data_IF_413550274720
#
_entry.id   IF_413550274720
#
_cell.length_a   1.000
_cell.length_b   1.000
_cell.length_c   1.000
_cell.angle_alpha   90.00
_cell.angle_beta   90.00
_cell.angle_gamma   90.00
#
_symmetry.space_group_name_H-M   'P 1'
#
loop_
_entity.id
_entity.type
_entity.pdbx_description
1 polymer ?
#
# COMPACT_ATOMS: atom_id res chain seq x y z
N UNK A 1 13.00 20.08 10.29
CA UNK A 1 13.11 19.08 9.57
C UNK A 1 11.57 18.35 10.73
N UNK A 2 10.18 18.45 9.85
CA UNK A 2 9.42 18.62 10.36
C UNK A 2 9.34 16.80 10.04
N UNK A 3 8.43 16.12 11.55
CA UNK A 3 8.84 14.57 11.41
C UNK A 3 7.08 14.20 9.96
N UNK A 4 7.89 13.51 9.19
CA UNK A 4 7.08 13.06 8.78
C UNK A 4 5.98 12.26 8.99
N UNK A 5 4.57 11.75 8.95
CA UNK A 5 3.81 11.13 9.50
C UNK A 5 3.01 10.24 8.69
N UNK A 6 2.97 9.37 8.58
CA UNK A 6 2.67 7.73 7.64
C UNK A 6 1.09 7.87 8.18
N UNK A 7 0.19 7.48 6.92
CA UNK A 7 -1.42 6.86 7.45
C UNK A 7 -1.29 4.98 7.11
N UNK A 8 -1.28 4.64 8.21
CA UNK A 8 -1.39 3.24 8.32
C UNK A 8 -2.78 2.96 8.45
N UNK A 9 -3.93 2.63 7.03
CA UNK A 9 -4.88 2.14 6.60
C UNK A 9 -5.40 0.92 6.40
N UNK A 10 -5.84 0.15 7.85
CA UNK A 10 -6.24 -1.11 7.60
C UNK A 10 -7.78 -1.16 9.24
N UNK A 11 -7.19 -2.45 9.19
CA UNK A 11 -8.12 -2.91 10.76
C UNK A 11 -6.88 -3.48 11.73
N UNK A 12 -7.43 -3.17 12.85
CA UNK A 12 -6.18 -3.39 13.52
C UNK A 12 -5.40 -4.53 14.01
N UNK A 13 -5.89 -5.63 13.37
CA UNK A 13 -4.81 -6.77 13.60
C UNK A 13 -4.12 -6.73 12.06
N UNK A 14 -4.21 -6.16 11.28
CA UNK A 14 -3.60 -5.89 9.93
C UNK A 14 -2.44 -4.67 10.34
N UNK A 15 -2.57 -3.71 10.88
CA UNK A 15 -2.10 -2.45 11.24
C UNK A 15 -0.80 -2.75 12.50
N UNK A 16 -1.28 -3.45 13.46
CA UNK A 16 -0.36 -3.21 14.47
C UNK A 16 0.76 -3.97 13.85
N UNK A 17 1.29 -5.26 13.42
CA UNK A 17 2.31 -5.69 12.74
C UNK A 17 3.12 -4.48 11.97
N UNK A 18 2.62 -3.90 10.74
CA UNK A 18 2.96 -2.94 10.12
C UNK A 18 3.36 -1.85 10.83
N UNK A 19 2.89 -0.93 12.16
CA UNK A 19 3.28 -0.52 12.98
C UNK A 19 4.73 -0.17 13.75
N UNK A 20 4.62 -1.97 14.00
CA UNK A 20 5.60 -2.16 14.80
C UNK A 20 6.37 -2.27 14.57
N UNK A 21 6.78 -2.50 12.80
CA UNK A 21 7.77 -2.31 11.58
C UNK A 21 8.22 -1.23 11.21
N UNK A 22 7.37 -0.43 11.07
CA UNK A 22 7.35 1.24 11.19
C UNK A 22 8.19 2.02 12.49
N UNK A 23 7.63 1.81 12.91
CA UNK A 23 8.65 1.94 14.65
C UNK A 23 9.73 1.73 14.95
N UNK A 24 10.38 0.37 14.62
CA UNK A 24 11.51 -0.14 14.52
C UNK A 24 12.04 0.00 13.23
N UNK A 25 11.65 1.06 12.33
CA UNK A 25 12.47 1.40 11.01
C UNK A 25 12.83 3.48 11.70
N UNK A 26 12.26 3.15 13.29
CA UNK A 26 12.43 4.88 13.21
C UNK A 26 11.25 6.17 12.78
N UNK A 27 9.90 5.33 12.11
CA UNK A 27 9.05 6.07 11.15
C UNK A 27 8.12 6.09 12.32
N UNK A 28 7.37 7.57 11.91
CA UNK A 28 6.11 7.87 12.53
C UNK A 28 5.01 7.03 12.01
N UNK A 29 4.13 6.55 12.72
CA UNK A 29 2.82 5.90 11.69
C UNK A 29 1.31 6.77 12.29
N UNK A 30 0.42 6.57 11.71
CA UNK A 30 -1.10 6.69 12.77
C UNK A 30 -1.76 5.94 12.16
N UNK A 31 -2.34 4.82 12.81
CA UNK A 31 -3.09 3.83 12.37
C UNK A 31 -4.65 4.51 12.24
N UNK A 32 -5.13 3.93 10.96
CA UNK A 32 -6.72 4.64 10.63
C UNK A 32 -7.19 3.68 10.20
N UNK A 33 -8.12 3.27 10.49
CA UNK A 33 -9.25 2.38 9.95
C UNK A 33 -10.19 3.00 8.92
N UNK A 34 -10.43 2.02 7.88
CA UNK A 34 -11.26 2.91 6.44
C UNK A 34 -12.52 3.46 6.97
N UNK A 35 -12.88 3.05 8.00
CA UNK A 35 -14.52 3.74 8.32
C UNK A 35 -14.43 4.78 9.04
N UNK A 36 -13.36 4.89 9.52
CA UNK A 36 -12.92 6.17 10.27
C UNK A 36 -12.39 7.24 9.14
N UNK A 37 -11.05 6.90 8.54
CA UNK A 37 -11.09 7.81 7.15
C UNK A 37 -11.99 8.45 6.31
N UNK A 38 -12.64 7.87 5.81
CA UNK A 38 -13.68 8.06 4.84
C UNK A 38 -15.16 8.62 6.31
N UNK A 39 -14.91 9.05 7.29
CA UNK A 39 -16.20 9.88 8.11
C UNK A 39 -14.66 11.58 8.15
N UNK A 40 -13.80 11.46 7.57
CA UNK A 40 -12.54 12.59 8.12
C UNK A 40 -11.84 12.28 6.79
N UNK A 41 -12.52 13.42 5.87
CA UNK A 41 -11.74 13.34 4.35
C UNK A 41 -10.55 14.27 4.85
N UNK A 42 -9.50 14.27 4.02
CA UNK A 42 -8.47 14.97 4.34
C UNK A 42 -7.50 14.83 5.62
N UNK A 43 -7.89 13.39 6.28
CA UNK A 43 -7.07 12.76 7.53
C UNK A 43 -5.54 11.96 7.00
N UNK A 44 -6.02 11.24 5.80
CA UNK A 44 -4.90 10.61 5.48
C UNK A 44 -4.32 11.27 4.30
N UNK A 45 -4.36 12.04 3.10
CA UNK A 45 -4.23 12.94 2.57
C UNK A 45 -3.16 14.39 3.34
N UNK A 46 -3.21 14.65 4.63
CA UNK A 46 -2.26 15.68 5.42
C UNK A 46 -0.81 14.44 5.44
N UNK A 47 -0.75 13.78 5.31
CA UNK A 47 0.21 12.51 5.61
C UNK A 47 1.59 12.73 4.47
N UNK A 48 2.92 12.06 4.56
CA UNK A 48 3.73 12.10 3.78
C UNK A 48 3.52 10.88 2.85
N UNK A 49 3.24 10.07 3.42
CA UNK A 49 2.53 8.61 2.46
C UNK A 49 1.12 8.12 3.30
N UNK A 50 0.70 7.48 2.57
CA UNK A 50 -0.26 6.54 2.73
C UNK A 50 -0.09 4.60 2.67
N UNK A 51 -0.09 4.00 4.21
CA UNK A 51 0.23 2.60 3.60
C UNK A 51 -1.52 2.01 3.61
N UNK A 52 -1.79 1.43 2.36
CA UNK A 52 -3.18 0.60 2.70
C UNK A 52 -2.76 -1.17 2.86
N UNK A 53 -3.35 -1.35 4.11
CA UNK A 53 -3.35 -2.52 4.94
C UNK A 53 -4.28 -3.24 4.25
N UNK A 54 -4.70 -3.59 2.66
CA UNK A 54 -5.30 -3.94 2.10
C UNK A 54 -4.73 -4.73 0.22
N UNK A 55 -5.54 -5.31 -0.08
CA UNK A 55 -5.01 -5.72 -1.56
C UNK A 55 -5.29 -4.25 -2.32
N UNK A 56 -4.50 -3.88 -3.57
CA UNK A 56 -5.39 -2.61 -4.40
C UNK A 56 -6.45 -2.66 -5.14
N UNK A 57 -7.31 -1.66 -5.08
CA UNK A 57 -8.64 -1.53 -5.02
C UNK A 57 -10.10 -1.77 -4.11
N UNK A 58 -9.19 -2.51 -3.64
CA UNK A 58 -10.26 -2.40 -1.73
C UNK A 58 -11.07 -1.31 -1.54
N UNK A 59 -10.09 -0.32 -1.04
CA UNK A 59 -10.45 0.38 -1.02
C UNK A 59 -11.00 2.05 -1.82
N UNK A 60 -11.65 1.91 -2.95
CA UNK A 60 -11.35 2.73 -3.98
C UNK A 60 -11.92 4.40 -3.67
N UNK A 61 -12.70 4.53 -3.03
CA UNK A 61 -12.31 6.32 -2.31
C UNK A 61 -11.26 6.69 -1.82
N UNK A 62 -10.53 6.08 -0.93
CA UNK A 62 -9.86 6.35 -0.09
C UNK A 62 -8.28 6.44 -0.64
N UNK A 63 -7.98 5.42 -1.60
CA UNK A 63 -7.12 5.11 -2.68
C UNK A 63 -7.23 6.38 -3.54
N UNK A 64 -8.35 6.72 -4.37
CA UNK A 64 -8.48 8.26 -5.20
C UNK A 64 -8.36 9.61 -4.41
N UNK A 65 -8.83 9.51 -3.13
CA UNK A 65 -8.60 10.76 -1.83
C UNK A 65 -6.94 10.74 -2.15
N UNK A 66 -6.40 9.44 -2.08
CA UNK A 66 -4.50 9.49 -1.81
C UNK A 66 -4.12 10.30 -2.68
N UNK A 67 -4.41 9.62 -3.93
CA UNK A 67 -4.01 9.47 -5.29
C UNK A 67 -4.20 10.95 -5.76
N UNK A 68 -5.27 11.76 -5.62
CA UNK A 68 -6.12 12.89 -6.25
C UNK A 68 -5.21 14.09 -4.97
N UNK A 69 -4.79 13.97 -4.18
CA UNK A 69 -3.91 14.59 -2.91
C UNK A 69 -2.46 14.44 -3.60
N UNK A 70 -1.81 13.65 -4.43
CA UNK A 70 -0.60 13.75 -5.01
C UNK A 70 0.69 12.65 -3.61
N UNK A 71 -0.38 12.43 -2.81
CA UNK A 71 0.10 12.15 -1.27
C UNK A 71 1.50 10.76 -1.71
N UNK A 72 0.67 9.61 -2.70
CA UNK A 72 1.46 8.35 -3.01
C UNK A 72 0.77 7.27 -1.92
N UNK A 73 0.57 6.13 -2.65
CA UNK A 73 -0.30 4.87 -1.79
C UNK A 73 0.88 3.36 -1.98
N UNK A 74 0.99 3.20 -0.43
CA UNK A 74 1.64 1.94 -1.21
C UNK A 74 0.64 0.50 -0.22
N UNK A 75 0.75 -0.39 -0.84
CA UNK A 75 -0.26 -1.42 -0.63
C UNK A 75 0.59 -2.41 -0.15
N UNK A 76 -0.23 -3.57 1.16
CA UNK A 76 0.63 -4.29 1.80
C UNK A 76 -0.70 -5.52 2.02
N UNK A 77 -0.48 -6.64 2.06
CA UNK A 77 -1.94 -7.40 2.56
C UNK A 77 -0.99 -8.97 2.92
N UNK A 78 -1.49 -9.58 3.67
CA UNK A 78 -1.50 -10.85 3.54
C UNK A 78 -2.88 -11.60 4.53
N UNK A 79 -2.67 -13.12 4.09
CA UNK A 79 -3.65 -14.40 4.30
C UNK A 79 -2.74 -15.27 5.45
N UNK A 80 -3.22 -16.52 5.05
CA UNK A 80 -2.80 -17.77 5.77
C UNK A 80 -1.89 -18.37 4.84
N UNK A 81 -1.97 -17.82 3.14
CA UNK A 81 -1.36 -18.71 2.84
C UNK A 81 -0.53 -17.78 1.61
N UNK A 82 -0.58 -16.28 1.43
CA UNK A 82 0.13 -15.28 0.78
C UNK A 82 0.48 -13.89 1.36
N UNK A 83 1.03 -13.39 1.19
CA UNK A 83 1.74 -11.74 1.37
C UNK A 83 2.34 -11.37 0.16
N UNK A 84 1.46 -10.07 0.22
CA UNK A 84 1.74 -9.08 -0.81
C UNK A 84 2.58 -7.51 -0.04
N UNK A 85 3.46 -7.12 -0.92
CA UNK A 85 4.60 -5.48 -0.53
C UNK A 85 4.12 -4.91 -1.79
N UNK A 86 3.91 -3.97 -1.78
CA UNK A 86 3.47 -3.12 -3.17
C UNK A 86 1.65 -3.38 -3.68
N UNK A 87 2.05 -2.24 -5.00
CA UNK A 87 2.79 -1.47 -5.48
C UNK A 87 2.63 -0.12 -5.15
N UNK A 88 3.25 0.62 -4.93
CA UNK A 88 3.30 2.29 -4.39
C UNK A 88 2.81 2.57 -6.15
N UNK A 89 1.80 3.50 -5.87
CA UNK A 89 0.94 4.28 -6.54
C UNK A 89 1.26 5.56 -6.58
N UNK A 90 0.92 6.64 -7.11
CA UNK A 90 1.35 8.13 -7.38
C UNK A 90 0.63 8.68 -8.33
N UNK A 91 0.20 9.91 -8.32
CA UNK A 91 0.43 10.06 -10.38
C UNK A 91 1.82 10.08 -10.35
N UNK A 92 1.92 10.19 -11.49
CA UNK A 92 2.87 10.18 -12.79
C UNK A 92 3.61 8.99 -12.54
N UNK A 93 3.41 7.88 -11.50
CA UNK A 93 4.41 6.80 -10.94
C UNK A 93 2.98 5.54 -11.05
N UNK A 94 3.22 4.63 -12.04
CA UNK A 94 2.58 3.60 -12.29
C UNK A 94 0.81 3.48 -12.11
N UNK A 95 0.44 2.66 -12.25
CA UNK A 95 -1.16 2.80 -12.50
C UNK A 95 -1.93 3.76 -11.25
N UNK A 96 -3.06 4.00 -12.13
CA UNK A 96 -4.02 4.53 -10.87
C UNK A 96 -4.86 3.76 -9.90
N UNK A 97 -5.61 3.79 -9.06
CA UNK A 97 -6.39 3.02 -8.07
C UNK A 97 -7.46 2.22 -9.00
N UNK A 98 -7.99 3.33 -10.01
CA UNK A 98 -9.01 2.70 -11.25
C UNK A 98 -8.55 1.27 -12.28
N UNK A 99 -7.51 1.57 -12.44
CA UNK A 99 -6.53 0.57 -13.05
C UNK A 99 -6.19 -0.54 -12.25
N UNK A 100 -6.05 -0.38 -11.15
CA UNK A 100 -5.66 -1.78 -9.83
C UNK A 100 -7.06 -2.45 -9.47
N UNK A 101 -8.22 -1.73 -9.77
CA UNK A 101 -9.46 -2.44 -9.10
C UNK A 101 -9.91 -4.06 -9.71
N UNK A 102 -8.85 -3.94 -10.80
CA UNK A 102 -9.23 -5.02 -11.76
C UNK A 102 -8.30 -6.94 -11.28
N UNK A 103 -7.05 -6.60 -11.00
CA UNK A 103 -5.92 -7.01 -10.67
C UNK A 103 -6.85 -8.03 -9.35
N UNK A 104 -7.11 -9.26 -9.43
CA UNK A 104 -8.05 -10.07 -8.37
C UNK A 104 -6.60 -10.62 -7.52
N UNK A 105 -7.14 -9.95 -6.40
CA UNK A 105 -5.84 -10.31 -5.60
C UNK A 105 -6.46 -11.35 -3.91
N UNK A 106 -5.72 -11.50 -3.36
CA UNK A 106 -6.42 -13.15 -2.88
C UNK A 106 -6.84 -12.68 -1.54
N UNK A 107 -8.42 -12.88 -1.06
CA UNK A 107 -9.11 -12.41 0.02
C UNK A 107 -9.72 -13.44 0.66
N UNK A 108 -8.38 -14.41 1.07
CA UNK A 108 -8.25 -14.92 2.41
C UNK A 108 -8.12 -14.86 3.59
N UNK A 109 -9.42 -15.44 4.51
CA UNK A 109 -9.15 -15.39 5.79
C UNK A 109 -8.16 -15.77 6.67
N UNK A 110 -7.68 -15.63 7.77
CA UNK A 110 -6.31 -15.95 8.68
C UNK A 110 -4.73 -15.02 8.21
N UNK A 111 -4.22 -15.98 8.98
CA UNK A 111 -3.02 -15.19 9.11
C UNK A 111 -1.87 -15.97 9.38
N UNK A 112 -0.73 -16.08 8.92
CA UNK A 112 0.23 -16.96 9.06
C UNK A 112 1.48 -16.03 9.53
N UNK A 113 1.89 -16.24 10.58
CA UNK A 113 3.21 -15.46 10.99
C UNK A 113 4.30 -15.13 10.53
N UNK A 114 5.04 -16.21 9.88
CA UNK A 114 6.11 -15.87 8.99
C UNK A 114 5.77 -14.68 7.99
N UNK A 115 4.57 -14.82 7.44
CA UNK A 115 4.22 -13.83 5.84
C UNK A 115 3.93 -12.62 6.11
N UNK A 116 3.44 -12.41 7.87
CA UNK A 116 2.58 -11.30 8.74
C UNK A 116 4.23 -10.47 8.69
N UNK A 117 5.14 -11.49 8.97
CA UNK A 117 6.35 -10.79 9.72
C UNK A 117 7.31 -10.45 8.60
N UNK A 118 7.23 -11.04 7.23
CA UNK A 118 8.12 -10.33 6.22
C UNK A 118 7.67 -9.44 5.83
N UNK A 119 5.87 -9.67 5.34
CA UNK A 119 5.68 -8.38 4.78
C UNK A 119 5.82 -6.84 5.09
N UNK A 120 5.47 -7.09 6.90
CA UNK A 120 5.43 -5.73 7.75
C UNK A 120 6.81 -5.37 7.04
N UNK A 121 8.23 -5.93 7.61
CA UNK A 121 9.37 -5.84 7.39
C UNK A 121 9.47 -4.83 6.40
N UNK A 122 9.28 -6.30 5.14
CA UNK A 122 9.45 -5.18 3.60
C UNK A 122 9.22 -3.79 3.76
N UNK A 123 7.95 -3.90 4.13
CA UNK A 123 6.78 -2.57 3.64
C UNK A 123 7.42 -1.78 4.04
N UNK A 124 8.16 -1.31 5.90
CA UNK A 124 8.39 -0.70 6.55
C UNK A 124 9.94 0.05 6.03
N UNK A 125 10.72 -0.88 5.33
CA UNK A 125 12.00 -0.55 4.48
C UNK A 125 11.39 0.04 3.16
N UNK A 126 10.67 -0.27 2.40
CA UNK A 126 9.96 0.39 0.98
C UNK A 126 9.12 1.81 1.34
N UNK A 127 8.64 2.01 2.48
CA UNK A 127 8.34 3.43 2.83
C UNK A 127 9.64 4.39 3.72
N UNK A 128 10.65 3.71 4.28
CA UNK A 128 11.64 4.31 3.96
C UNK A 128 12.20 4.91 2.81
N UNK A 129 12.60 4.23 2.19
CA UNK A 129 13.20 4.99 0.39
C UNK A 129 12.13 5.27 -0.07
N UNK A 130 10.90 5.64 0.26
CA UNK A 130 9.80 6.34 -0.89
C UNK A 130 10.11 7.54 -0.57
N UNK A 131 10.07 7.79 1.02
CA UNK A 131 10.10 9.14 1.41
C UNK A 131 11.72 9.30 1.63
N UNK A 132 12.42 8.84 1.04
CA UNK A 132 13.73 9.36 0.23
C UNK A 132 13.75 9.82 -1.22
N UNK A 133 12.83 9.44 -1.78
CA UNK A 133 12.06 9.25 -3.38
C UNK A 133 12.84 8.49 -3.98
N UNK A 134 12.95 7.41 -3.50
CA UNK A 134 13.88 5.69 -4.22
C UNK A 134 12.43 4.96 -3.76
N UNK A 135 11.85 4.66 -5.23
CA UNK A 135 11.32 2.44 -4.95
C UNK A 135 11.20 2.01 -5.85
N UNK A 136 11.54 0.83 -6.07
CA UNK A 136 11.19 -0.20 -6.94
C UNK A 136 9.92 -0.53 -6.94
N UNK A 137 8.80 -0.46 -6.43
CA UNK A 137 7.39 -0.67 -6.38
C UNK A 137 6.62 -0.12 -7.00
N UNK A 138 7.27 0.88 -8.16
CA UNK A 138 6.32 0.89 -8.98
C UNK A 138 5.50 0.77 -9.92
N UNK A 139 4.10 0.36 -9.27
CA UNK A 139 2.99 -0.42 -10.63
C UNK A 139 3.66 -1.82 -10.58
N UNK A 140 4.55 -2.45 -9.60
CA UNK A 140 4.86 -3.69 -9.07
C UNK A 140 4.96 -4.12 -7.70
N UNK A 141 4.76 -5.08 -7.37
CA UNK A 141 4.67 -5.38 -5.67
C UNK A 141 5.70 -7.00 -5.72
N UNK A 142 6.03 -7.40 -4.80
CA UNK A 142 6.68 -8.66 -4.17
C UNK A 142 5.59 -9.50 -3.48
N UNK A 143 4.92 -10.64 -4.14
CA UNK A 143 4.36 -11.35 -3.76
C UNK A 143 5.04 -12.60 -3.28
N UNK A 144 4.30 -12.83 -1.80
CA UNK A 144 4.96 -14.43 -1.02
C UNK A 144 4.11 -15.22 -1.38
N UNK A 145 3.98 -16.66 -2.08
CA UNK A 145 2.89 -17.26 -1.49
C UNK A 145 3.50 -19.04 -1.05
N UNK A 146 2.86 -19.17 -0.04
CA UNK A 146 3.53 -20.31 0.83
C UNK A 146 3.09 -21.84 -0.35
N UNK A 147 2.59 -21.87 -1.09
CA UNK A 147 2.49 -23.23 -2.40
C UNK A 147 3.53 -22.72 -3.44
N UNK A 148 3.96 -21.54 -3.19
CA UNK A 148 5.24 -21.59 -4.34
C UNK A 148 6.57 -21.34 -3.64
N UNK A 149 7.19 -22.01 -4.59
CA UNK A 149 8.91 -21.93 -3.55
C UNK A 149 9.35 -20.58 -4.07
N UNK A 150 9.55 -19.33 -3.21
CA UNK A 150 10.37 -18.23 -3.33
C UNK A 150 9.32 -17.22 -3.73
N UNK A 151 10.01 -16.00 -3.76
CA UNK A 151 9.46 -14.26 -4.07
C UNK A 151 9.27 -14.62 -5.40
N UNK A 152 7.47 -13.72 -5.56
CA UNK A 152 7.43 -13.51 -7.14
C UNK A 152 6.95 -12.17 -7.10
N UNK A 153 7.52 -11.22 -8.53
CA UNK A 153 6.73 -10.03 -9.10
C UNK A 153 5.58 -10.08 -9.45
N UNK A 154 4.73 -9.01 -9.18
CA UNK A 154 3.37 -9.27 -10.01
C UNK A 154 3.45 -7.55 -10.08
N UNK A 155 2.88 -7.61 -11.64
CA UNK A 155 3.04 -6.14 -12.08
C UNK A 155 1.62 -5.58 -12.21
N UNK A 156 1.41 -4.33 -11.76
CA UNK A 156 -0.09 -3.33 -12.64
C UNK A 156 0.13 -2.85 -13.75
N UNK A 157 -0.12 -3.16 -14.75
CA UNK A 157 -0.51 -1.87 -15.69
C UNK A 157 -1.47 -0.88 -15.57
N UNK A 158 -1.08 0.04 -16.60
CA UNK A 158 -2.10 1.14 -17.05
C UNK A 158 -3.25 0.38 -17.85
N UNK A 159 -4.28 1.00 -17.76
CA UNK A 159 -5.30 0.83 -18.81
C UNK A 159 -5.29 1.47 -19.95
N UNK A 160 -5.06 0.93 -21.05
CA UNK A 160 -5.02 1.99 -22.61
C UNK A 160 -5.88 2.93 -22.32
N UNK A 161 -5.95 4.70 -22.79
CA UNK A 161 -6.56 5.43 -22.52
C UNK A 161 -7.52 5.97 -21.71
N UNK A 162 -6.64 5.45 -20.00
CA UNK A 162 -7.30 6.08 -18.44
C UNK A 162 -7.78 7.41 -18.42
N UNK A 163 -8.67 7.77 -18.41
CA UNK A 163 -9.03 9.52 -18.14
C UNK A 163 -8.37 10.08 -17.01
N UNK A 164 -7.77 8.90 -16.03
CA UNK A 164 -7.52 9.76 -14.71
C UNK A 164 -6.25 10.30 -15.24
N UNK A 165 -6.46 11.68 -14.35
CA UNK A 165 -4.82 12.93 -14.12
C UNK A 165 -4.37 12.05 -13.46
N UNK A 166 -2.96 12.04 -14.63
CA UNK A 166 -1.67 11.30 -13.76
C UNK A 166 -1.55 10.05 -14.20
N UNK A 167 -2.58 9.55 -14.69
CA UNK A 167 -2.85 7.86 -14.85
C UNK A 167 -2.30 7.91 -15.94
N UNK A 168 -3.01 8.52 -17.10
CA UNK A 168 -2.88 8.73 -18.56
C UNK A 168 -1.26 8.68 -18.74
N UNK A 169 -0.39 8.18 -19.53
CA UNK A 169 0.51 8.77 -20.08
C UNK A 169 0.45 9.43 -21.36
N UNK A 170 1.15 10.09 -22.11
CA UNK A 170 0.90 10.60 -23.60
C UNK A 170 1.18 8.91 -24.03
#
# INVERSE_FOLDING_TARGET
MHTQQIAVVGIPTATRPLEAALRRAQLRSIPVEPAAALRSPGLISGCALTVFCSPPGTQPTLEAEVYAAEVGALHVAWDASGALVGPFVAPGHGPCPSCLAQAGSPAGGGTHRALVSWASSLAALQVRDVLRGSTDLVGVGWVWRLEHPGLSLTAWTRKAGCPTVGCAQP
#
